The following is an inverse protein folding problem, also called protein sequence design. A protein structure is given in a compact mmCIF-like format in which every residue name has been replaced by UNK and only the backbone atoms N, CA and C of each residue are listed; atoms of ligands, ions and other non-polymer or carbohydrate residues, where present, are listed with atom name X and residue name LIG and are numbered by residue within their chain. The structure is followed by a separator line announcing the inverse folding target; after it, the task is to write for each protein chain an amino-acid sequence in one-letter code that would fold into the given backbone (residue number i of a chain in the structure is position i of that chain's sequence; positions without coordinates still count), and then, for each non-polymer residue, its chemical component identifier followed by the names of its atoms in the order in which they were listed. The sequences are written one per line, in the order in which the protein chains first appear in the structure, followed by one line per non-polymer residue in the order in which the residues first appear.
data_IF_284742474674
#
_entry.id   IF_284742474674
#
_cell.length_a   1.000
_cell.length_b   1.000
_cell.length_c   1.000
_cell.angle_alpha   90.00
_cell.angle_beta   90.00
_cell.angle_gamma   90.00
#
_symmetry.space_group_name_H-M   'P 1'
#
loop_
_entity.id
_entity.type
_entity.pdbx_description
1 polymer ?
#
# COMPACT_ATOMS: atom_id res chain seq x y z
N UNK A 1 4.78 14.45 0.56
CA UNK A 1 3.40 13.59 -0.06
C UNK A 1 3.10 12.58 0.50
N UNK A 2 3.90 11.55 0.85
CA UNK A 2 3.50 10.36 1.62
C UNK A 2 3.16 10.62 3.00
N UNK A 3 3.49 11.45 3.53
CA UNK A 3 3.39 11.65 4.95
C UNK A 3 1.95 12.44 5.15
N UNK A 4 1.76 13.19 4.20
CA UNK A 4 0.24 14.05 4.09
C UNK A 4 -0.77 12.95 3.58
N UNK A 5 -0.59 11.87 3.33
CA UNK A 5 -1.45 11.13 2.91
C UNK A 5 -1.85 10.28 4.13
N UNK A 6 -0.87 9.65 4.78
CA UNK A 6 -1.06 9.12 6.05
C UNK A 6 -1.29 9.60 6.94
N UNK A 7 -1.40 11.18 7.09
CA UNK A 7 -2.20 11.89 8.06
C UNK A 7 -3.57 12.15 7.78
N UNK A 8 -3.80 12.52 6.24
CA UNK A 8 -5.49 12.30 5.82
C UNK A 8 -5.73 11.04 6.31
N UNK A 9 -5.31 10.14 5.29
CA UNK A 9 -5.31 8.61 5.72
C UNK A 9 -5.84 8.15 7.54
N UNK A 10 -5.19 9.11 8.56
CA UNK A 10 -5.07 8.03 9.58
C UNK A 10 -6.52 9.23 10.88
N UNK A 11 -6.04 10.56 10.06
CA UNK A 11 -6.86 11.66 11.38
C UNK A 11 -8.02 12.20 10.68
N UNK A 12 -8.17 12.07 9.28
CA UNK A 12 -9.61 12.61 9.16
C UNK A 12 -10.65 11.18 8.91
N UNK A 13 -11.81 11.75 9.21
CA UNK A 13 -12.79 10.41 8.66
C UNK A 13 -13.79 10.00 7.80
N UNK A 14 -12.28 10.07 7.09
CA UNK A 14 -12.73 9.61 5.04
C UNK A 14 -12.97 8.26 5.26
N UNK A 15 -13.89 7.64 4.92
CA UNK A 15 -14.41 6.28 4.40
C UNK A 15 -13.73 5.60 3.18
N UNK A 16 -13.67 6.13 2.48
CA UNK A 16 -13.13 5.59 1.00
C UNK A 16 -11.65 5.93 0.86
N UNK A 17 -10.76 5.50 1.66
CA UNK A 17 -9.27 5.21 1.59
C UNK A 17 -9.26 4.57 0.92
N UNK A 18 -8.14 4.79 -0.50
CA UNK A 18 -7.45 4.16 -1.78
C UNK A 18 -6.90 2.83 -0.77
N UNK A 19 -6.71 1.74 -1.45
CA UNK A 19 -6.09 0.35 -0.86
C UNK A 19 -4.52 0.63 -0.82
N UNK A 20 -4.08 1.24 -1.94
CA UNK A 20 -2.36 1.64 -1.90
C UNK A 20 -1.78 2.50 -0.52
N UNK A 21 -2.80 3.17 -0.30
CA UNK A 21 -2.84 4.28 1.15
C UNK A 21 -2.93 3.03 2.65
N UNK A 22 -3.97 2.21 2.56
CA UNK A 22 -4.68 1.41 3.63
C UNK A 22 -2.86 0.36 3.69
N UNK A 23 -2.18 0.30 2.64
CA UNK A 23 -0.91 -0.91 2.63
C UNK A 23 -0.22 -0.25 3.11
N UNK A 24 -0.12 1.27 3.31
CA UNK A 24 1.31 1.82 3.22
C UNK A 24 0.83 2.13 4.35
N UNK A 25 0.09 2.55 4.96
CA UNK A 25 -0.70 2.61 6.62
C UNK A 25 -0.33 1.61 7.40
N UNK A 26 -0.55 0.45 6.81
CA UNK A 26 -0.23 -1.03 7.77
C UNK A 26 1.09 -1.61 7.67
N UNK A 27 1.81 -0.83 6.60
CA UNK A 27 3.66 -1.01 6.51
C UNK A 27 4.21 -0.02 7.33
N UNK A 28 3.36 1.27 7.69
CA UNK A 28 4.33 2.15 8.51
C UNK A 28 4.02 1.62 10.06
N UNK A 29 2.72 1.57 10.14
CA UNK A 29 2.06 0.69 11.63
C UNK A 29 2.91 -0.02 12.17
N UNK A 30 2.98 -1.36 11.07
CA UNK A 30 3.88 -2.43 11.86
C UNK A 30 5.42 -2.16 11.45
N UNK A 31 6.03 -1.37 10.59
CA UNK A 31 7.56 -1.04 10.99
C UNK A 31 7.40 0.26 12.41
N UNK A 32 6.39 0.39 12.69
CA UNK A 32 6.67 1.66 13.82
C UNK A 32 6.94 3.11 13.51
N UNK A 33 6.98 3.34 12.40
CA UNK A 33 7.12 4.62 11.85
C UNK A 33 6.21 5.44 12.19
N UNK A 34 5.03 5.24 12.41
CA UNK A 34 4.18 6.44 12.53
C UNK A 34 4.21 6.83 13.68
N UNK A 35 4.98 6.22 14.91
CA UNK A 35 5.27 6.66 16.08
C UNK A 35 6.83 8.13 16.04
N UNK A 36 7.49 7.92 14.92
CA UNK A 36 8.68 8.78 14.38
C UNK A 36 7.72 9.83 13.66
N UNK A 37 7.06 10.25 13.43
CA UNK A 37 6.20 11.11 11.83
C UNK A 37 5.29 12.26 12.92
N UNK A 38 4.49 10.94 13.83
CA UNK A 38 3.16 11.58 14.30
C UNK A 38 2.96 11.88 15.54
N UNK A 39 2.61 12.78 16.51
CA UNK A 39 2.45 12.75 17.96
C UNK A 39 1.76 10.92 18.53
N UNK A 40 2.72 10.79 19.91
CA UNK A 40 2.16 9.71 20.14
C UNK A 40 0.49 9.63 20.80
N UNK A 41 0.08 10.79 21.22
CA UNK A 41 -1.14 11.05 21.81
C UNK A 41 -1.99 10.98 20.78
N UNK A 42 -1.96 11.40 19.90
CA UNK A 42 -2.61 11.52 18.66
C UNK A 42 -2.93 10.12 18.14
N UNK A 43 -2.00 9.60 18.03
CA UNK A 43 -2.07 8.19 17.20
C UNK A 43 -2.68 7.23 18.39
N UNK A 44 -2.61 7.73 19.73
CA UNK A 44 -3.65 6.83 20.49
C UNK A 44 -4.80 7.11 20.66
N UNK A 45 -5.13 8.14 20.34
CA UNK A 45 -6.80 8.77 19.87
C UNK A 45 -7.56 8.05 18.55
N UNK A 46 -6.32 7.70 17.95
CA UNK A 46 -6.59 7.26 16.35
C UNK A 46 -6.32 5.71 16.43
N UNK A 47 -5.99 5.09 17.13
CA UNK A 47 -5.38 3.41 17.30
C UNK A 47 -6.61 2.90 17.25
N UNK A 48 -7.84 3.02 17.21
CA UNK A 48 -9.35 2.22 16.66
C UNK A 48 -9.34 2.17 15.70
N UNK A 49 -9.29 2.97 15.09
CA UNK A 49 -9.39 3.56 13.37
C UNK A 49 -7.94 3.08 12.59
N UNK A 50 -6.78 3.31 12.97
CA UNK A 50 -5.74 2.34 12.73
C UNK A 50 -5.90 0.89 12.69
N UNK A 51 -6.15 0.29 14.10
CA UNK A 51 -7.00 -1.00 13.85
C UNK A 51 -7.88 -1.46 12.91
N UNK A 52 -8.52 -0.93 12.36
CA UNK A 52 -9.83 -0.88 11.91
C UNK A 52 -9.67 -1.32 10.12
N UNK A 53 -8.35 -0.14 10.09
CA UNK A 53 -7.73 -0.27 8.54
C UNK A 53 -6.98 -1.35 8.30
N UNK A 54 -5.92 -1.87 9.47
CA UNK A 54 -5.26 -2.66 9.08
C UNK A 54 -5.74 -4.45 9.78
N UNK A 55 -6.59 -4.27 10.59
CA UNK A 55 -6.94 -5.73 10.87
C UNK A 55 -7.97 -6.22 9.79
N UNK A 56 -8.71 -5.31 9.28
CA UNK A 56 -10.06 -5.70 8.32
C UNK A 56 -9.54 -6.74 7.36
N UNK A 57 -10.02 -7.78 7.17
CA UNK A 57 -10.11 -8.55 6.03
C UNK A 57 -9.68 -7.74 4.67
N UNK A 58 -10.03 -6.57 4.78
CA UNK A 58 -9.48 -5.43 3.54
C UNK A 58 -7.42 -5.63 3.76
N UNK A 59 -7.08 -5.39 4.30
CA UNK A 59 -5.50 -5.84 4.42
C UNK A 59 -4.74 -7.09 3.97
N UNK A 60 -5.37 -8.00 4.20
CA UNK A 60 -5.56 -9.52 3.49
C UNK A 60 -5.90 -9.27 1.40
N UNK A 61 -7.53 -8.86 1.43
CA UNK A 61 -7.32 -8.36 0.08
C UNK A 61 -6.66 -7.22 -0.65
N UNK A 62 -6.21 -6.34 -0.16
CA UNK A 62 -5.63 -4.95 -0.31
C UNK A 62 -3.82 -5.98 -0.88
N UNK A 63 -3.58 -6.55 0.06
CA UNK A 63 -1.95 -7.39 0.03
C UNK A 63 -1.89 -8.18 -1.42
N UNK A 64 -3.20 -8.89 -1.20
CA UNK A 64 -3.30 -9.67 -2.57
C UNK A 64 -3.83 -9.24 -3.78
N UNK A 65 -4.52 -8.15 -3.26
CA UNK A 65 -4.53 -7.43 -4.84
C UNK A 65 -3.51 -6.78 -5.11
N UNK A 66 -2.74 -5.99 -4.72
CA UNK A 66 -1.46 -5.11 -4.84
C UNK A 66 -0.27 -6.09 -4.76
N UNK A 67 -0.20 -7.23 -4.53
CA UNK A 67 0.72 -8.46 -5.30
C UNK A 67 -0.28 -8.33 -6.59
N UNK A 68 -1.10 -9.23 -7.09
CA UNK A 68 -1.73 -9.21 -8.12
C UNK A 68 -1.12 -8.29 -9.00
N UNK A 69 -1.71 -6.92 -8.88
CA UNK A 69 -1.22 -5.92 -10.02
C UNK A 69 0.43 -5.85 -10.43
N UNK A 70 0.88 -5.94 -9.00
CA UNK A 70 2.78 -6.04 -9.31
C UNK A 70 3.15 -6.86 -10.37
N UNK A 71 2.57 -8.14 -10.06
CA UNK A 71 2.63 -9.68 -10.76
C UNK A 71 2.00 -9.14 -12.25
N UNK A 72 0.96 -8.44 -12.65
CA UNK A 72 0.16 -8.73 -13.63
C UNK A 72 1.49 -7.28 -14.36
N UNK A 73 1.84 -6.42 -13.87
CA UNK A 73 2.56 -5.59 -14.58
C UNK A 73 3.96 -6.23 -14.96
N UNK A 74 4.43 -6.80 -14.29
CA UNK A 74 5.71 -7.55 -14.52
C UNK A 74 5.60 -8.72 -15.35
N UNK A 75 4.21 -9.42 -15.71
CA UNK A 75 3.77 -10.00 -16.80
C UNK A 75 3.78 -9.34 -18.11
N UNK A 76 2.92 -8.11 -17.99
CA UNK A 76 3.29 -7.57 -19.44
C UNK A 76 4.47 -7.34 -19.43
N UNK A 77 5.11 -6.73 -18.49
CA UNK A 77 7.11 -6.19 -19.27
C UNK A 77 7.69 -7.73 -19.77
N UNK A 78 7.80 -8.34 -19.40
CA UNK A 78 8.19 -9.86 -19.54
C UNK A 78 7.66 -10.63 -20.85
N UNK A 79 6.63 -10.40 -20.85
CA UNK A 79 5.72 -10.83 -22.30
C UNK A 79 6.18 -9.69 -23.59
N UNK A 80 6.60 -8.91 -23.25
CA UNK A 80 6.83 -7.80 -24.38
C UNK A 80 8.51 -7.81 -25.13
N UNK A 81 8.72 -8.68 -23.85
CA UNK A 81 10.78 -8.42 -24.16
C UNK A 81 11.11 -10.03 -24.86
N UNK A 82 9.70 -11.10 -25.52
CA UNK A 82 10.27 -12.23 -25.73
C UNK A 82 9.73 -12.13 -27.17
N UNK A 83 9.26 -11.06 -28.17
CA UNK A 83 8.78 -11.32 -29.34
C UNK A 83 10.16 -10.10 -30.27
N UNK A 84 11.32 -10.09 -29.38
CA UNK A 84 12.51 -9.02 -30.09
C UNK A 84 13.30 -9.71 -30.27
N UNK A 85 13.36 -11.63 -30.63
CA UNK A 85 14.26 -12.51 -30.25
C UNK A 85 14.97 -13.42 -31.40
N UNK A 86 14.20 -12.90 -32.73
CA UNK A 86 14.82 -13.38 -33.96
C UNK A 86 15.41 -12.91 -34.95
N UNK A 87 16.31 -12.40 -34.75
CA UNK A 87 17.48 -11.86 -36.50
C UNK A 87 18.62 -11.81 -35.33
N UNK A 88 18.97 -13.50 -36.18
CA UNK A 88 20.74 -14.06 -35.79
C UNK A 88 20.62 -14.44 -37.58
N UNK A 89 21.87 -13.57 -37.74
CA UNK A 89 22.06 -13.34 -39.21
C UNK A 89 22.43 -14.88 -39.98
N UNK A 90 22.51 -14.71 -41.65
CA UNK A 90 23.62 -15.14 -42.37
C UNK A 90 23.56 -14.37 -43.67
#
# INVERSE_FOLDING_TARGET
EIVARLEAAIFTDIRDVSTRTILLTSLADSAGLLSLVFDKNDLKRRKARIKTMVEGEFVGRATTQAVQTAQAALAVATLGVTTSGTTFGH
#
